data_IF_602958634428
#
_entry.id   IF_602958634428
#
_cell.length_a   1.000
_cell.length_b   1.000
_cell.length_c   1.000
_cell.angle_alpha   90.00
_cell.angle_beta   90.00
_cell.angle_gamma   90.00
#
_symmetry.space_group_name_H-M   'P 1'
#
loop_
_entity.id
_entity.type
_entity.pdbx_description
1 polymer ?
#
# COMPACT_ATOMS: atom_id res chain seq x y z
N UNK A 1 41.14 45.62 52.89
CA UNK A 1 40.52 45.87 51.35
C UNK A 1 40.55 45.01 51.00
N UNK A 2 39.62 43.79 50.96
CA UNK A 2 39.67 42.21 50.13
C UNK A 2 39.11 42.91 48.78
N UNK A 3 39.57 43.50 47.89
CA UNK A 3 39.10 43.56 46.10
C UNK A 3 39.41 42.48 45.55
N UNK A 4 38.28 41.71 45.74
CA UNK A 4 37.59 40.57 44.21
C UNK A 4 37.38 41.21 43.39
N UNK A 5 38.82 41.07 42.41
CA UNK A 5 38.36 41.13 40.89
C UNK A 5 37.92 40.07 39.88
N UNK A 6 36.50 40.32 39.59
CA UNK A 6 35.63 39.45 39.03
C UNK A 6 36.27 39.66 37.34
N UNK A 7 36.85 38.41 36.96
CA UNK A 7 37.53 37.74 35.52
C UNK A 7 35.70 38.25 34.61
N UNK A 8 35.98 39.20 33.82
CA UNK A 8 34.78 39.01 32.81
C UNK A 8 34.63 38.25 31.67
N UNK A 9 35.50 37.50 31.46
CA UNK A 9 35.65 36.62 29.97
C UNK A 9 36.09 34.76 30.78
N UNK A 10 35.72 33.99 30.60
CA UNK A 10 36.04 32.52 30.98
C UNK A 10 35.49 31.52 29.49
N UNK A 11 36.70 31.17 29.34
CA UNK A 11 36.42 30.24 28.52
C UNK A 11 37.39 29.01 28.91
N UNK A 12 36.57 27.78 28.51
CA UNK A 12 36.35 26.59 28.56
C UNK A 12 36.74 25.53 27.82
N UNK A 13 37.69 24.63 27.27
CA UNK A 13 37.61 23.22 25.95
C UNK A 13 38.03 22.20 26.89
N UNK A 14 37.25 20.79 26.15
CA UNK A 14 37.79 20.12 27.34
C UNK A 14 37.59 18.29 26.42
N UNK A 15 37.88 17.45 26.77
CA UNK A 15 37.32 16.50 26.19
C UNK A 15 36.66 15.35 27.60
N UNK A 16 35.70 14.73 27.43
CA UNK A 16 34.99 13.87 28.66
C UNK A 16 34.69 12.90 28.04
N UNK A 17 35.34 11.61 29.00
CA UNK A 17 35.01 10.18 28.47
C UNK A 17 34.17 9.62 29.30
N UNK A 18 33.01 9.05 29.35
CA UNK A 18 31.95 8.80 30.18
C UNK A 18 31.54 7.05 29.82
N UNK A 19 32.07 6.50 30.24
CA UNK A 19 31.81 4.60 30.03
C UNK A 19 30.76 4.22 31.24
N UNK A 20 30.07 3.53 30.68
CA UNK A 20 28.81 3.02 31.80
C UNK A 20 29.46 0.88 31.99
N UNK A 21 30.01 1.42 33.17
CA UNK A 21 30.66 -0.22 33.15
C UNK A 21 29.56 -1.08 33.73
N UNK A 22 28.48 -1.03 34.40
CA UNK A 22 27.34 -1.62 34.62
C UNK A 22 26.01 -0.41 35.00
N UNK A 23 25.37 -1.27 33.64
CA UNK A 23 24.00 -0.10 33.53
C UNK A 23 22.86 -1.23 32.97
N UNK A 24 21.86 -1.77 33.51
CA UNK A 24 21.31 -3.10 32.74
C UNK A 24 20.01 -2.52 32.30
N UNK A 25 19.46 -0.85 32.25
CA UNK A 25 18.49 -0.66 31.24
C UNK A 25 19.24 -0.46 29.83
N UNK A 26 20.96 -0.05 29.55
CA UNK A 26 21.78 -0.20 28.51
C UNK A 26 21.44 -1.44 27.94
N UNK A 27 21.48 -2.45 28.23
CA UNK A 27 21.57 -3.64 27.70
C UNK A 27 20.44 -4.19 26.90
N UNK A 28 19.06 -3.66 27.86
CA UNK A 28 17.41 -4.18 27.63
C UNK A 28 17.44 -2.83 26.28
N UNK A 29 17.82 -1.53 26.48
CA UNK A 29 17.77 -0.97 25.47
C UNK A 29 18.40 -1.10 24.28
N UNK A 30 19.44 -2.09 24.01
CA UNK A 30 20.15 -2.67 22.75
C UNK A 30 19.18 -3.63 22.33
N UNK A 31 18.37 -4.60 22.88
CA UNK A 31 17.61 -5.60 22.40
C UNK A 31 16.30 -5.29 22.15
N UNK A 32 15.78 -3.55 22.51
CA UNK A 32 15.01 -2.62 22.20
C UNK A 32 14.98 -2.52 21.00
N UNK A 33 16.16 -1.89 20.58
CA UNK A 33 16.69 -1.31 19.25
C UNK A 33 16.53 -2.50 18.54
N UNK A 34 16.85 -4.09 18.56
CA UNK A 34 16.96 -4.79 17.62
C UNK A 34 15.40 -5.11 17.50
N UNK A 35 14.73 -5.13 18.25
CA UNK A 35 13.14 -5.29 17.98
C UNK A 35 12.44 -4.10 17.09
N UNK A 36 12.75 -3.12 17.79
CA UNK A 36 12.63 -1.75 16.45
C UNK A 36 12.92 -2.17 15.06
N UNK A 37 14.57 -2.32 14.76
CA UNK A 37 15.07 -2.75 13.30
C UNK A 37 14.01 -3.72 12.81
N UNK A 38 13.41 -5.01 14.00
CA UNK A 38 12.59 -6.16 13.62
C UNK A 38 11.41 -5.56 13.02
N UNK A 39 11.28 -4.22 13.16
CA UNK A 39 9.78 -4.13 13.37
C UNK A 39 9.60 -3.05 11.57
N UNK A 40 10.71 -2.23 11.79
CA UNK A 40 11.06 -1.99 10.48
C UNK A 40 11.18 -2.65 9.24
N UNK A 41 11.89 -3.70 9.28
CA UNK A 41 11.99 -4.70 8.07
C UNK A 41 10.63 -5.47 8.17
N UNK A 42 9.64 -5.68 8.84
CA UNK A 42 8.12 -6.16 8.71
C UNK A 42 8.10 -5.13 8.29
N UNK A 43 7.60 -4.35 8.71
CA UNK A 43 6.78 -2.55 8.14
C UNK A 43 7.38 -2.63 6.48
N UNK A 44 8.67 -2.82 6.23
CA UNK A 44 8.70 -2.87 5.06
C UNK A 44 8.49 -3.82 3.74
N UNK A 45 8.62 -5.37 4.38
CA UNK A 45 7.96 -6.36 3.50
C UNK A 45 6.11 -6.05 3.58
N UNK A 46 5.70 -5.99 4.58
CA UNK A 46 4.39 -5.41 4.27
C UNK A 46 4.12 -4.34 3.73
N UNK A 47 4.51 -2.83 3.37
CA UNK A 47 4.99 -2.36 2.68
C UNK A 47 4.61 -2.49 1.08
N UNK A 48 5.77 -3.67 1.13
CA UNK A 48 6.35 -4.23 -0.39
C UNK A 48 4.98 -5.16 -0.66
N UNK A 49 3.98 -5.99 -0.23
CA UNK A 49 3.34 -6.98 -0.26
C UNK A 49 2.01 -5.74 -0.57
N UNK A 50 1.66 -5.09 0.13
CA UNK A 50 0.56 -4.11 -0.26
C UNK A 50 0.54 -3.09 -1.77
N UNK A 51 1.99 -2.90 -1.92
CA UNK A 51 2.35 -2.10 -3.28
C UNK A 51 2.02 -3.52 -4.54
N UNK A 52 2.20 -4.63 -4.18
CA UNK A 52 2.28 -5.62 -5.25
C UNK A 52 0.91 -5.77 -5.96
N UNK A 53 -0.07 -5.93 -4.39
CA UNK A 53 -1.32 -6.19 -4.38
C UNK A 53 -2.21 -4.62 -5.38
N UNK A 54 -1.76 -3.18 -5.29
CA UNK A 54 -1.98 -2.44 -5.59
C UNK A 54 -1.26 -2.16 -7.13
N UNK A 55 -0.44 -2.79 -7.44
CA UNK A 55 0.20 -3.07 -8.53
C UNK A 55 -0.75 -4.04 -9.73
N UNK A 56 -1.23 -5.09 -9.12
CA UNK A 56 -1.99 -6.42 -9.12
C UNK A 56 -3.38 -5.75 -9.63
N UNK A 57 -3.81 -5.08 -9.20
CA UNK A 57 -4.79 -4.64 -8.98
C UNK A 57 -5.28 -3.18 -10.78
N UNK A 58 -4.50 -2.76 -10.30
CA UNK A 58 -4.13 -1.17 -11.78
C UNK A 58 -3.60 -2.66 -13.18
N UNK A 59 -2.93 -3.34 -13.29
CA UNK A 59 -2.58 -3.93 -14.19
C UNK A 59 -3.99 -4.95 -14.04
N UNK A 60 -4.98 -5.72 -13.92
CA UNK A 60 -6.18 -6.21 -13.99
C UNK A 60 -6.98 -5.19 -14.77
N UNK A 61 -6.90 -4.31 -14.01
CA UNK A 61 -8.07 -3.10 -14.52
C UNK A 61 -7.14 -2.18 -15.92
N UNK A 62 -6.36 -2.08 -16.42
CA UNK A 62 -5.75 -1.93 -17.67
C UNK A 62 -6.13 -2.98 -18.36
N UNK A 63 -5.82 -4.47 -18.03
CA UNK A 63 -6.25 -5.12 -18.85
C UNK A 63 -7.48 -5.13 -19.70
N UNK A 64 -8.43 -5.32 -18.40
CA UNK A 64 -10.23 -4.93 -19.04
C UNK A 64 -10.54 -3.97 -19.56
N UNK A 65 -9.62 -2.64 -19.94
CA UNK A 65 -9.96 -1.48 -20.45
C UNK A 65 -9.43 -1.83 -21.66
N UNK A 66 -8.74 -2.29 -22.04
CA UNK A 66 -8.12 -2.96 -23.44
C UNK A 66 -8.66 -3.49 -24.11
N UNK A 67 -9.05 -4.80 -23.07
CA UNK A 67 -10.25 -5.56 -24.10
C UNK A 67 -11.76 -5.07 -24.17
N UNK A 68 -12.29 -4.19 -23.30
CA UNK A 68 -13.29 -2.97 -23.67
C UNK A 68 -13.15 -2.42 -24.73
N UNK A 69 -11.73 -1.96 -24.80
CA UNK A 69 -11.60 -1.17 -26.40
C UNK A 69 -11.65 -1.80 -27.25
N UNK A 70 -11.30 -3.08 -27.42
CA UNK A 70 -11.66 -3.84 -28.82
C UNK A 70 -12.81 -4.18 -28.85
N UNK A 71 -13.72 -4.65 -27.74
CA UNK A 71 -14.96 -4.73 -27.60
C UNK A 71 -15.68 -3.69 -28.33
N UNK A 72 -15.62 -2.24 -28.20
CA UNK A 72 -16.27 -0.89 -28.91
C UNK A 72 -15.92 -1.33 -30.39
N UNK A 73 -14.55 -1.27 -30.58
CA UNK A 73 -14.09 -1.53 -31.41
C UNK A 73 -14.62 -2.18 -33.30
N UNK A 74 -15.16 -3.37 -32.41
CA UNK A 74 -16.26 -4.72 -33.13
C UNK A 74 -17.43 -4.23 -33.28
N UNK A 75 -17.97 -3.24 -32.03
CA UNK A 75 -18.97 -2.58 -32.14
C UNK A 75 -19.21 -1.91 -33.00
N UNK A 76 -18.41 -0.80 -32.93
CA UNK A 76 -18.56 0.33 -34.10
C UNK A 76 -18.66 -0.09 -35.87
N UNK A 77 -17.48 -1.37 -35.82
CA UNK A 77 -17.33 -1.80 -36.98
C UNK A 77 -19.17 -2.50 -37.54
N UNK A 78 -19.84 -3.39 -36.33
CA UNK A 78 -20.99 -3.37 -37.15
C UNK A 78 -22.01 -2.54 -37.09
N UNK A 79 -22.03 -1.40 -35.91
CA UNK A 79 -22.76 -0.34 -36.66
C UNK A 79 -22.68 0.17 -37.58
N UNK A 80 -21.70 0.56 -38.20
CA UNK A 80 -20.75 1.00 -39.74
C UNK A 80 -21.70 0.13 -40.27
N UNK A 81 -21.64 -1.12 -40.55
CA UNK A 81 -22.24 -2.07 -41.16
C UNK A 81 -23.41 -1.73 -41.26
N UNK A 82 -24.34 -1.82 -40.39
CA UNK A 82 -25.77 -1.69 -39.95
C UNK A 82 -26.04 -0.34 -40.82
N UNK A 83 -25.58 0.55 -40.52
CA UNK A 83 -25.86 2.38 -40.92
C UNK A 83 -25.79 2.24 -42.59
N UNK A 84 -24.37 1.27 -43.34
CA UNK A 84 -24.68 0.96 -44.65
C UNK A 84 -26.14 0.10 -45.53
N UNK A 85 -26.30 -0.72 -44.37
CA UNK A 85 -27.22 -1.36 -45.01
C UNK A 85 -28.57 -0.72 -44.39
N UNK A 86 -29.09 -0.32 -43.62
CA UNK A 86 -29.89 0.60 -43.35
C UNK A 86 -30.51 1.64 -44.25
N UNK A 87 -29.17 2.61 -44.89
CA UNK A 87 -29.27 3.43 -45.72
C UNK A 87 -29.55 3.12 -47.21
N UNK A 88 -28.90 1.83 -47.53
CA UNK A 88 -29.49 1.14 -48.78
C UNK A 88 -30.65 0.74 -48.60
N UNK A 89 -31.30 0.45 -47.90
CA UNK A 89 -33.32 0.20 -47.88
C UNK A 89 -33.77 1.31 -47.51
N UNK A 90 -33.54 2.08 -47.02
CA UNK A 90 -33.90 3.77 -47.70
C UNK A 90 -33.85 4.21 -48.59
N UNK A 91 -32.87 4.30 -49.13
CA UNK A 91 -32.53 4.37 -50.77
C UNK A 91 -33.11 3.62 -51.59
N UNK A 92 -34.12 2.09 -50.88
CA UNK A 92 -34.74 1.78 -52.13
C UNK A 92 -36.52 1.64 -51.44
N UNK A 93 -36.99 2.72 -50.54
CA UNK A 93 -38.05 2.35 -50.01
C UNK A 93 -38.44 1.23 -49.13
N UNK A 94 -37.43 0.47 -48.26
CA UNK A 94 -37.45 -0.49 -47.42
C UNK A 94 -37.49 0.00 -46.25
N UNK A 95 -36.90 0.89 -45.86
CA UNK A 95 -36.67 1.42 -44.57
C UNK A 95 -37.29 3.34 -44.52
N UNK A 96 -37.47 3.73 -43.05
CA UNK A 96 -37.51 4.91 -42.69
C UNK A 96 -36.35 5.61 -42.49
N UNK A 97 -36.55 6.77 -42.72
CA UNK A 97 -35.44 7.51 -42.45
C UNK A 97 -34.59 7.82 -41.05
N UNK A 98 -35.92 7.93 -40.21
CA UNK A 98 -35.49 7.54 -38.99
C UNK A 98 -34.90 6.06 -38.32
N UNK A 99 -35.02 5.02 -39.04
CA UNK A 99 -33.90 4.03 -38.42
C UNK A 99 -32.62 4.20 -39.01
N UNK A 100 -32.58 5.04 -39.94
CA UNK A 100 -31.10 5.48 -40.29
C UNK A 100 -30.62 6.32 -39.85
N UNK A 101 -31.20 7.46 -38.69
CA UNK A 101 -30.95 8.46 -38.02
C UNK A 101 -30.75 7.64 -36.51
N UNK A 102 -31.51 6.57 -36.40
CA UNK A 102 -31.36 5.85 -34.80
C UNK A 102 -29.62 4.73 -34.61
N UNK A 103 -29.18 4.39 -36.22
CA UNK A 103 -28.30 3.69 -36.07
C UNK A 103 -27.28 4.87 -36.07
N UNK A 104 -27.34 6.11 -36.43
CA UNK A 104 -26.18 6.63 -36.91
C UNK A 104 -25.95 7.51 -35.11
N UNK A 105 -26.84 8.08 -34.21
CA UNK A 105 -27.08 8.17 -32.95
C UNK A 105 -26.03 7.11 -32.07
N UNK A 106 -26.17 6.06 -32.47
CA UNK A 106 -26.58 5.00 -31.95
C UNK A 106 -24.52 4.66 -32.06
N UNK A 107 -23.89 4.89 -33.15
CA UNK A 107 -22.64 4.67 -33.78
C UNK A 107 -21.44 5.62 -32.92
N UNK A 108 -22.21 7.30 -33.28
CA UNK A 108 -22.02 8.24 -32.62
C UNK A 108 -21.73 8.28 -30.79
N UNK A 109 -23.02 7.66 -30.61
CA UNK A 109 -22.21 7.34 -28.87
C UNK A 109 -21.42 6.20 -28.51
N UNK A 110 -21.62 5.18 -29.31
CA UNK A 110 -19.95 4.32 -29.72
C UNK A 110 -18.55 4.56 -29.70
N UNK A 111 -18.47 5.72 -30.80
CA UNK A 111 -17.14 6.38 -30.60
C UNK A 111 -16.99 7.49 -29.66
N UNK A 112 -17.77 8.50 -28.82
CA UNK A 112 -17.56 8.87 -27.71
C UNK A 112 -17.40 7.72 -26.43
N UNK A 113 -17.79 6.74 -26.04
CA UNK A 113 -17.28 5.42 -25.17
C UNK A 113 -16.06 5.02 -25.62
N UNK A 114 -15.78 5.14 -26.56
CA UNK A 114 -14.99 4.55 -27.12
C UNK A 114 -13.63 5.69 -27.17
N UNK A 115 -13.33 6.67 -26.93
CA UNK A 115 -12.50 7.88 -26.78
C UNK A 115 -12.52 8.09 -24.96
N UNK A 116 -13.35 7.93 -24.51
CA UNK A 116 -13.60 8.00 -23.35
C UNK A 116 -13.11 6.64 -22.52
N UNK A 117 -12.93 5.49 -23.48
CA UNK A 117 -11.89 4.64 -22.79
C UNK A 117 -11.01 4.40 -22.73
N UNK A 118 -10.39 4.79 -24.08
CA UNK A 118 -8.83 5.37 -24.60
C UNK A 118 -8.23 6.26 -23.08
N UNK A 119 -9.08 7.37 -23.10
CA UNK A 119 -8.72 8.43 -22.33
C UNK A 119 -8.61 7.67 -20.50
N UNK A 120 -9.70 6.66 -20.18
CA UNK A 120 -9.64 6.22 -19.22
C UNK A 120 -8.36 5.14 -19.11
N UNK A 121 -7.82 4.28 -19.55
CA UNK A 121 -6.63 3.70 -19.83
C UNK A 121 -5.38 4.54 -19.68
N UNK A 122 -5.30 5.69 -20.34
CA UNK A 122 -3.85 6.28 -20.62
C UNK A 122 -3.91 7.01 -19.07
N UNK A 123 -4.89 7.14 -18.45
CA UNK A 123 -5.03 7.61 -16.90
C UNK A 123 -4.14 6.43 -15.87
N UNK A 124 -4.88 5.31 -16.39
CA UNK A 124 -4.45 3.92 -15.80
C UNK A 124 -3.26 3.74 -15.82
N UNK A 125 -2.47 4.14 -17.43
CA UNK A 125 -0.92 3.24 -17.49
C UNK A 125 -0.12 4.41 -17.03
N UNK A 126 -0.79 5.89 -16.98
CA UNK A 126 0.09 7.32 -16.21
C UNK A 126 0.13 6.54 -14.51
N UNK A 127 -1.29 5.88 -13.46
CA UNK A 127 -1.15 5.36 -12.15
C UNK A 127 -0.07 4.40 -11.99
N UNK A 128 -0.32 3.63 -13.33
CA UNK A 128 0.39 2.22 -13.07
C UNK A 128 2.11 3.00 -13.22
N UNK A 129 2.61 3.96 -14.12
CA UNK A 129 4.03 3.91 -14.34
C UNK A 129 4.16 5.04 -13.06
N UNK A 130 3.15 5.58 -12.60
CA UNK A 130 3.62 6.12 -11.29
C UNK A 130 4.28 5.22 -9.91
N UNK A 131 3.03 4.14 -10.19
CA UNK A 131 3.28 3.54 -9.10
C UNK A 131 4.70 2.61 -9.49
N UNK A 132 4.99 2.34 -10.18
CA UNK A 132 6.23 1.50 -10.74
C UNK A 132 7.48 2.51 -10.66
N UNK A 133 7.01 3.75 -10.65
CA UNK A 133 8.36 4.51 -10.58
C UNK A 133 9.57 4.71 -11.95
N UNK A 134 8.43 4.65 -12.89
CA UNK A 134 8.86 4.93 -14.10
C UNK A 134 8.66 6.20 -14.79
N UNK A 135 9.39 6.57 -15.54
CA UNK A 135 9.36 7.90 -16.13
C UNK A 135 8.26 8.21 -17.36
N UNK A 136 7.25 9.32 -17.23
CA UNK A 136 6.39 9.41 -17.57
C UNK A 136 6.31 8.71 -19.45
N UNK A 137 7.63 8.88 -20.06
CA UNK A 137 7.58 8.69 -21.50
C UNK A 137 7.97 7.41 -21.36
N UNK A 138 7.89 6.31 -20.45
CA UNK A 138 7.78 4.90 -20.77
C UNK A 138 6.61 4.37 -21.06
N UNK A 139 6.82 3.96 -22.57
CA UNK A 139 5.85 2.76 -22.93
C UNK A 139 5.40 1.56 -22.48
N UNK A 140 3.57 1.48 -21.77
CA UNK A 140 4.03 0.23 -21.13
C UNK A 140 2.80 -0.62 -21.99
N UNK A 141 3.31 -1.87 -22.09
CA UNK A 141 2.25 -2.61 -22.95
C UNK A 141 2.14 -3.65 -22.10
N UNK A 142 0.88 -3.85 -21.86
CA UNK A 142 -0.07 -4.80 -20.76
C UNK A 142 -0.14 -5.67 -21.66
N UNK A 143 0.18 -7.13 -21.12
CA UNK A 143 -0.44 -8.38 -21.97
C UNK A 143 -1.56 -8.72 -22.32
N UNK A 144 -2.50 -9.08 -23.49
CA UNK A 144 -3.64 -9.27 -23.69
C UNK A 144 -4.15 -9.83 -22.20
N UNK A 145 -5.57 -9.45 -21.98
CA UNK A 145 -6.25 -10.66 -21.36
C UNK A 145 -6.85 -11.89 -21.45
N UNK A 146 -6.31 -13.00 -20.77
CA UNK A 146 -6.44 -14.48 -20.74
C UNK A 146 -7.52 -14.98 -20.19
N UNK A 147 -8.36 -15.34 -20.93
CA UNK A 147 -9.89 -16.20 -20.39
C UNK A 147 -9.29 -17.05 -19.36
N UNK A 148 -8.59 -17.76 -19.64
CA UNK A 148 -8.71 -19.19 -19.37
C UNK A 148 -7.43 -19.62 -18.03
N UNK A 149 -7.18 -18.44 -18.06
CA UNK A 149 -6.16 -18.47 -16.66
C UNK A 149 -6.89 -18.43 -14.74
N UNK A 150 -7.22 -19.72 -14.88
CA UNK A 150 -7.66 -19.72 -12.85
C UNK A 150 -6.40 -19.60 -12.50
N UNK A 151 -6.17 -19.16 -12.12
CA UNK A 151 -5.16 -18.84 -10.86
C UNK A 151 -5.45 -20.27 -10.00
N UNK A 152 -4.23 -21.25 -9.58
CA UNK A 152 -4.25 -21.99 -8.79
C UNK A 152 -4.34 -21.75 -7.23
N UNK A 153 -5.55 -20.77 -6.56
CA UNK A 153 -5.30 -20.68 -5.26
C UNK A 153 -5.15 -21.86 -4.50
N UNK A 154 -4.82 -21.92 -3.54
CA UNK A 154 -4.71 -23.01 -2.27
C UNK A 154 -5.54 -22.68 -1.38
N UNK A 155 -6.48 -23.30 -0.62
CA UNK A 155 -6.87 -23.17 0.66
C UNK A 155 -6.49 -23.21 1.72
N UNK A 156 -5.20 -22.85 1.89
CA UNK A 156 -4.52 -23.44 3.39
C UNK A 156 -4.25 -22.48 4.43
N UNK A 157 -5.85 -21.77 5.06
CA UNK A 157 -6.35 -20.98 5.48
C UNK A 157 -5.72 -20.03 5.93
N UNK A 158 -5.87 -19.16 6.75
CA UNK A 158 -5.12 -18.15 7.12
C UNK A 158 -3.93 -18.06 7.34
N UNK A 159 -2.46 -17.69 6.59
CA UNK A 159 -1.02 -17.49 6.81
C UNK A 159 -0.62 -16.86 8.25
N UNK A 160 -0.30 -17.89 8.94
CA UNK A 160 0.40 -17.39 10.20
C UNK A 160 1.64 -16.59 10.06
N UNK A 161 1.84 -16.48 9.39
CA UNK A 161 3.45 -16.06 8.89
C UNK A 161 2.99 -14.47 8.05
N UNK A 162 1.71 -14.10 7.63
CA UNK A 162 1.71 -12.57 7.50
C UNK A 162 2.47 -11.57 8.57
N UNK A 163 2.92 -10.64 7.42
CA UNK A 163 3.70 -9.66 8.08
C UNK A 163 2.73 -8.80 8.66
N UNK A 164 1.35 -8.67 9.06
CA UNK A 164 0.83 -7.83 10.07
C UNK A 164 0.94 -8.47 11.34
N UNK A 165 0.51 -9.64 10.99
CA UNK A 165 0.39 -10.77 12.87
C UNK A 165 2.02 -10.80 13.04
N UNK A 166 2.97 -11.16 12.28
CA UNK A 166 4.42 -10.71 12.61
C UNK A 166 4.80 -9.29 13.07
N UNK A 167 4.04 -8.36 12.76
CA UNK A 167 4.30 -6.93 13.29
C UNK A 167 4.11 -6.89 14.78
N UNK A 168 2.64 -6.97 14.61
CA UNK A 168 1.60 -7.11 15.96
C UNK A 168 2.41 -7.70 17.09
N UNK A 169 2.93 -9.07 16.75
CA UNK A 169 3.40 -10.03 17.67
C UNK A 169 4.97 -9.20 18.24
N UNK A 170 5.94 -8.66 17.04
CA UNK A 170 7.04 -7.83 17.80
C UNK A 170 6.93 -6.92 18.51
N UNK A 171 5.52 -5.88 18.18
CA UNK A 171 5.22 -4.45 18.57
C UNK A 171 4.28 -5.03 20.51
N UNK A 172 4.48 -5.91 20.35
CA UNK A 172 3.86 -6.79 21.73
C UNK A 172 4.95 -6.80 22.69
N UNK A 173 6.14 -7.19 21.99
CA UNK A 173 7.18 -8.20 22.76
C UNK A 173 8.01 -6.63 22.75
N UNK A 174 7.97 -5.74 22.66
CA UNK A 174 8.57 -4.26 22.20
C UNK A 174 8.01 -4.04 23.25
N UNK A 175 6.72 -3.47 23.56
CA UNK A 175 5.95 -3.03 24.78
C UNK A 175 6.01 -3.77 26.22
N UNK A 176 6.51 -5.01 25.93
CA UNK A 176 7.31 -5.93 26.84
C UNK A 176 8.53 -5.70 27.64
N UNK A 177 9.04 -5.38 26.91
CA UNK A 177 10.69 -5.25 27.00
C UNK A 177 11.15 -3.87 27.70
N UNK A 178 9.82 -2.52 27.08
CA UNK A 178 10.19 -1.21 27.52
C UNK A 178 9.45 -1.24 29.16
N UNK A 179 7.87 -2.19 29.74
CA UNK A 179 7.90 -2.37 30.72
C UNK A 179 8.86 -3.35 32.01
N UNK A 180 10.21 -3.76 31.15
CA UNK A 180 10.87 -4.38 32.02
C UNK A 180 11.62 -3.21 32.47
N UNK A 181 12.68 -2.28 31.27
CA UNK A 181 13.25 -1.29 31.62
C UNK A 181 13.29 -0.63 32.65
N UNK A 182 11.73 0.14 32.64
CA UNK A 182 11.30 0.54 34.65
C UNK A 182 11.79 -0.19 35.59
N UNK A 183 11.69 -1.68 35.72
CA UNK A 183 11.69 -2.53 36.90
C UNK A 183 13.56 -2.35 36.97
N UNK A 184 14.47 -2.24 36.29
CA UNK A 184 15.61 -2.17 35.62
C UNK A 184 16.48 -0.78 36.24
N UNK A 185 15.17 0.33 36.30
CA UNK A 185 15.65 1.46 36.86
C UNK A 185 15.50 1.48 38.45
N UNK A 186 15.49 0.42 38.80
CA UNK A 186 15.46 0.25 40.71
C UNK A 186 17.39 -0.42 40.79
N UNK A 187 18.09 -0.71 39.68
CA UNK A 187 19.32 -1.43 39.74
C UNK A 187 20.16 -0.84 39.62
N UNK A 188 21.35 -0.39 40.32
CA UNK A 188 22.17 0.31 41.06
C UNK A 188 22.94 0.61 39.46
N UNK A 189 23.51 1.79 39.09
CA UNK A 189 24.18 1.91 37.68
C UNK A 189 25.93 2.30 38.25
N UNK A 190 26.70 1.68 37.47
CA UNK A 190 28.27 2.16 37.74
C UNK A 190 29.10 2.89 36.54
N UNK A 191 29.30 3.89 36.82
CA UNK A 191 29.67 4.76 35.43
C UNK A 191 31.33 5.06 35.71
N UNK A 192 31.90 4.85 34.85
CA UNK A 192 33.43 5.62 35.15
C UNK A 192 33.38 6.97 34.23
N UNK A 193 33.61 7.91 34.71
CA UNK A 193 34.33 8.95 33.85
C UNK A 193 35.48 9.76 34.45
N UNK A 194 35.94 10.23 33.21
CA UNK A 194 37.18 11.17 32.84
C UNK A 194 36.99 12.53 31.98
N UNK A 195 37.81 13.50 32.44
CA UNK A 195 37.18 14.60 32.08
C UNK A 195 38.82 15.17 32.04
N UNK A 196 39.35 16.01 30.40
CA UNK A 196 40.66 16.73 30.90
C UNK A 196 39.99 18.00 30.19
N UNK A 197 39.73 19.10 30.81
CA UNK A 197 39.43 20.31 30.62
C UNK A 197 40.46 21.90 30.81
N UNK A 198 40.59 22.23 29.82
CA UNK A 198 41.65 23.78 30.12
C UNK A 198 40.99 24.37 30.11
N UNK A 199 41.21 25.61 31.29
CA UNK A 199 40.11 26.78 31.74
C UNK A 199 40.96 27.96 31.70
N UNK A 200 40.49 29.07 30.55
CA UNK A 200 41.32 30.05 30.99
C UNK A 200 40.27 31.39 31.17
N UNK A 201 40.37 32.01 32.45
CA UNK A 201 39.79 33.68 32.81
C UNK A 201 40.80 35.08 32.39
N UNK A 202 39.86 35.72 31.66
CA UNK A 202 41.30 36.86 31.55
C UNK A 202 39.68 38.28 31.90
N UNK A 203 40.31 39.50 31.83
CA UNK A 203 39.31 40.91 31.80
C UNK A 203 39.06 41.48 30.19
N UNK A 204 39.64 40.23 29.46
CA UNK A 204 39.64 41.02 28.33
C UNK A 204 39.44 40.18 26.81
N UNK A 205 39.13 39.52 25.92
CA UNK A 205 38.26 38.80 24.98
C UNK A 205 39.98 39.03 24.17
N UNK A 206 40.15 39.30 23.61
CA UNK A 206 41.62 39.61 23.08
C UNK A 206 42.89 39.07 23.59
N UNK A 207 43.03 38.93 25.04
CA UNK A 207 44.02 38.23 25.93
C UNK A 207 43.91 37.11 25.79
N UNK A 208 43.01 35.96 24.82
CA UNK A 208 42.98 34.65 24.79
C UNK A 208 43.63 34.14 23.77
N UNK A 209 43.64 34.79 23.01
CA UNK A 209 44.84 35.03 21.69
C UNK A 209 46.36 35.27 21.88
N UNK A 210 46.73 35.90 23.26
CA UNK A 210 48.35 36.65 23.35
C UNK A 210 48.76 35.84 24.42
N UNK A 211 50.12 35.33 24.52
CA UNK A 211 50.70 34.64 25.98
C UNK A 211 50.83 36.56 26.43
N UNK A 212 50.28 36.96 27.43
CA UNK A 212 50.37 37.56 28.59
C UNK A 212 50.42 37.16 29.66
N UNK A 213 51.28 37.50 30.59
CA UNK A 213 51.23 36.86 31.96
C UNK A 213 50.22 36.77 32.63
N UNK A 214 49.25 37.37 32.48
CA UNK A 214 47.54 37.71 33.11
C UNK A 214 46.68 36.19 32.33
N UNK A 215 47.09 35.66 31.32
CA UNK A 215 46.31 34.41 30.36
C UNK A 215 47.14 33.36 31.06
N UNK A 216 46.83 32.54 31.64
CA UNK A 216 47.24 31.14 31.71
C UNK A 216 46.29 30.07 31.32
N UNK A 217 46.17 29.07 30.66
CA UNK A 217 45.35 28.25 30.43
C UNK A 217 45.70 26.98 31.80
N UNK A 218 44.67 26.73 32.52
CA UNK A 218 44.61 25.78 33.86
C UNK A 218 44.53 24.45 33.31
N UNK A 219 45.07 23.54 33.44
CA UNK A 219 44.63 22.40 32.84
C UNK A 219 43.86 21.69 34.03
N UNK A 220 43.29 21.31 33.73
CA UNK A 220 42.55 20.05 35.01
C UNK A 220 42.29 18.73 34.53
N UNK A 221 42.76 17.60 35.50
CA UNK A 221 42.64 16.42 34.96
C UNK A 221 41.79 15.59 35.81
N UNK A 222 40.31 15.42 35.65
CA UNK A 222 39.52 14.48 36.80
C UNK A 222 39.25 13.29 36.17
N UNK A 223 39.59 11.93 37.35
CA UNK A 223 38.54 10.53 36.66
C UNK A 223 37.96 10.32 38.11
N UNK A 224 36.77 9.32 37.98
CA UNK A 224 36.15 9.14 38.90
C UNK A 224 35.21 7.74 38.93
N UNK A 225 34.81 7.09 39.61
CA UNK A 225 33.95 5.78 39.67
C UNK A 225 32.47 6.77 39.99
N UNK A 226 31.48 6.71 39.71
CA UNK A 226 30.57 7.03 40.03
C UNK A 226 29.24 5.62 40.32
N UNK A 227 29.01 5.48 41.65
CA UNK A 227 27.49 4.30 41.57
C UNK A 227 26.59 5.11 41.90
N UNK A 228 25.65 5.25 41.46
CA UNK A 228 24.08 5.62 41.68
C UNK A 228 22.82 4.49 41.69
N UNK A 229 22.59 4.75 43.03
CA UNK A 229 21.71 3.69 43.54
C UNK A 229 20.39 4.51 43.98
N UNK A 230 19.28 4.19 43.28
CA UNK A 230 18.26 5.01 43.53
C UNK A 230 17.18 4.13 45.02
N UNK A 231 17.12 5.31 45.71
CA UNK A 231 16.65 4.52 47.04
C UNK A 231 15.33 4.88 46.91
N UNK A 232 14.71 5.83 46.66
CA UNK A 232 13.56 6.18 46.64
C UNK A 232 13.13 7.49 45.31
N UNK A 233 11.70 7.44 44.58
CA UNK A 233 11.68 8.08 43.17
C UNK A 233 10.71 8.81 43.51
N UNK A 234 9.78 8.96 44.71
CA UNK A 234 8.47 9.18 44.96
C UNK A 234 7.44 8.48 44.69
N UNK A 235 7.39 6.83 44.04
CA UNK A 235 6.92 6.15 43.62
C UNK A 235 6.45 6.37 41.94
N UNK A 236 7.46 6.78 41.17
CA UNK A 236 6.77 7.68 39.97
C UNK A 236 7.34 6.09 38.79
N UNK A 237 8.74 5.44 39.33
CA UNK A 237 8.75 4.03 38.74
C UNK A 237 7.38 3.40 38.71
N UNK A 238 6.54 2.84 40.25
CA UNK A 238 6.07 2.14 40.42
C UNK A 238 4.05 2.56 39.65
N UNK A 239 3.96 3.51 39.26
CA UNK A 239 2.99 4.19 38.08
C UNK A 239 3.39 4.22 36.62
N UNK A 240 4.37 4.34 36.45
CA UNK A 240 4.98 4.12 35.03
C UNK A 240 4.90 2.85 34.67
N UNK A 241 5.50 1.66 35.35
CA UNK A 241 5.08 0.30 35.73
C UNK A 241 3.87 0.13 35.20
N UNK A 242 2.88 0.42 35.96
CA UNK A 242 1.19 0.47 35.86
C UNK A 242 1.24 0.81 34.59
N UNK A 243 1.38 1.68 34.26
CA UNK A 243 1.32 2.20 32.65
C UNK A 243 1.38 1.38 31.54
N UNK A 244 3.24 1.19 31.80
CA UNK A 244 3.42 0.03 30.45
C UNK A 244 2.90 -1.18 30.63
N UNK A 245 2.43 -1.42 31.66
CA UNK A 245 1.61 -3.07 32.07
C UNK A 245 0.18 -2.94 31.11
N UNK A 246 -0.50 -1.51 31.33
CA UNK A 246 -1.54 -1.30 30.63
C UNK A 246 -1.81 -1.30 29.24
N UNK A 247 -0.31 -0.52 28.68
CA UNK A 247 -0.18 -0.52 27.22
C UNK A 247 0.32 -1.82 26.44
N UNK A 248 0.88 -2.61 27.58
CA UNK A 248 0.88 -4.19 26.92
C UNK A 248 -0.11 -5.08 26.99
N UNK A 249 -1.00 -5.10 27.77
CA UNK A 249 -2.14 -5.79 27.95
C UNK A 249 -3.35 -5.24 26.21
N UNK A 250 -3.54 -4.07 26.51
CA UNK A 250 -3.86 -3.53 25.54
C UNK A 250 -3.49 -3.42 23.85
N UNK A 251 -2.35 -3.67 23.65
CA UNK A 251 -1.09 -4.83 22.69
C UNK A 251 -1.61 -5.79 22.41
N UNK A 252 -1.71 -6.73 23.16
CA UNK A 252 -1.96 -8.22 23.42
C UNK A 252 -3.49 -8.04 22.74
N UNK A 253 -4.81 -7.38 23.33
CA UNK A 253 -6.08 -7.52 23.12
C UNK A 253 -6.17 -6.92 21.08
N UNK A 254 -5.26 -5.76 21.34
CA UNK A 254 -5.23 -5.39 19.89
C UNK A 254 -4.91 -6.98 18.96
N UNK A 255 -3.92 -7.67 19.45
CA UNK A 255 -3.44 -8.35 18.23
C UNK A 255 -4.36 -9.82 18.17
N UNK A 256 -4.98 -10.07 19.09
CA UNK A 256 -6.23 -10.72 19.47
C UNK A 256 -7.30 -10.46 18.69
N UNK A 257 -7.57 -9.52 18.53
CA UNK A 257 -9.14 -8.84 17.74
C UNK A 257 -8.35 -8.40 16.14
N UNK A 258 -7.37 -8.29 15.86
CA UNK A 258 -6.80 -7.97 14.56
C UNK A 258 -6.87 -9.83 14.28
N UNK A 259 -6.04 -10.54 14.27
CA UNK A 259 -6.40 -12.07 14.10
C UNK A 259 -7.81 -12.72 13.79
N UNK A 260 -8.45 -11.97 14.63
CA UNK A 260 -10.17 -12.99 13.75
C UNK A 260 -10.78 -11.87 12.85
N UNK A 261 -10.32 -10.38 13.07
CA UNK A 261 -10.27 -9.59 11.38
C UNK A 261 -10.61 -10.25 10.69
N UNK A 262 -8.72 -10.31 10.61
CA UNK A 262 -7.92 -11.40 9.02
C UNK A 262 -8.70 -12.80 8.74
N UNK A 263 -9.29 -13.87 10.11
CA UNK A 263 -9.92 -14.76 9.70
C UNK A 263 -11.17 -14.91 9.58
N UNK A 264 -11.83 -13.75 9.72
CA UNK A 264 -12.90 -13.62 8.92
C UNK A 264 -12.80 -12.79 7.90
N UNK A 265 -11.83 -12.15 7.56
CA UNK A 265 -11.45 -11.20 6.27
C UNK A 265 -11.19 -12.63 5.10
N UNK A 266 -10.17 -13.96 5.86
CA UNK A 266 -10.04 -14.84 5.32
C UNK A 266 -11.30 -15.72 4.84
N UNK A 267 -12.26 -15.77 5.46
CA UNK A 267 -13.58 -16.75 5.62
C UNK A 267 -14.58 -15.98 3.88
N UNK A 268 -14.30 -14.58 4.06
CA UNK A 268 -15.22 -13.25 3.87
C UNK A 268 -14.41 -13.84 2.17
N UNK A 269 -13.05 -13.68 1.81
CA UNK A 269 -12.54 -13.53 0.63
C UNK A 269 -12.91 -14.87 0.42
N UNK A 270 -12.62 -16.40 0.24
CA UNK A 270 -13.07 -17.38 -0.04
C UNK A 270 -14.49 -17.20 -0.56
N UNK A 271 -15.25 -16.89 0.34
CA UNK A 271 -16.66 -16.95 -0.18
C UNK A 271 -17.12 -15.85 -1.63
N UNK A 272 -16.43 -14.57 -1.72
CA UNK A 272 -16.02 -13.82 -2.73
C UNK A 272 -15.70 -14.41 -3.87
N UNK A 273 -14.51 -14.63 -3.85
CA UNK A 273 -13.86 -15.52 -4.64
C UNK A 273 -14.55 -17.02 -5.54
N UNK A 274 -15.09 -17.54 -4.98
CA UNK A 274 -16.27 -18.64 -5.33
C UNK A 274 -17.73 -17.53 -5.88
N UNK A 275 -18.16 -16.81 -5.29
CA UNK A 275 -18.98 -16.23 -5.94
C UNK A 275 -18.63 -15.08 -6.95
N UNK A 276 -17.47 -14.78 -7.06
CA UNK A 276 -16.75 -13.98 -8.27
C UNK A 276 -16.70 -14.71 -9.58
N UNK A 277 -16.24 -16.30 -9.48
CA UNK A 277 -15.72 -17.08 -10.12
C UNK A 277 -16.88 -17.20 -10.65
N UNK A 278 -18.34 -17.82 -9.84
CA UNK A 278 -19.32 -18.61 -10.79
C UNK A 278 -20.15 -17.69 -11.25
N UNK A 279 -20.44 -16.06 -10.88
CA UNK A 279 -20.41 -14.68 -11.85
C UNK A 279 -19.67 -14.90 -12.78
N UNK A 280 -18.53 -14.74 -12.98
CA UNK A 280 -17.59 -14.33 -14.18
C UNK A 280 -18.12 -15.77 -15.28
N UNK A 281 -18.39 -16.83 -14.68
CA UNK A 281 -18.49 -17.58 -15.73
C UNK A 281 -20.13 -18.01 -16.35
N UNK A 282 -21.07 -17.45 -15.30
CA UNK A 282 -22.14 -16.95 -16.25
C UNK A 282 -22.55 -15.68 -16.66
N UNK A 283 -21.74 -14.67 -16.61
CA UNK A 283 -21.67 -13.71 -17.54
C UNK A 283 -21.01 -13.67 -18.86
N UNK A 284 -19.79 -14.83 -18.76
CA UNK A 284 -19.10 -15.11 -19.56
C UNK A 284 -20.23 -16.26 -21.00
N UNK A 285 -21.19 -16.94 -19.92
CA UNK A 285 -22.33 -17.51 -20.99
C UNK A 285 -23.20 -16.68 -21.60
N UNK A 286 -23.80 -15.57 -20.49
CA UNK A 286 -24.69 -14.53 -21.07
C UNK A 286 -24.01 -13.89 -22.65
N UNK A 287 -22.80 -13.30 -22.02
CA UNK A 287 -22.29 -12.91 -23.56
C UNK A 287 -22.73 -13.56 -24.91
N UNK A 288 -22.07 -14.66 -24.55
CA UNK A 288 -21.54 -15.99 -25.69
C UNK A 288 -23.04 -15.53 -26.49
N UNK A 289 -24.22 -15.71 -25.45
CA UNK A 289 -25.84 -16.02 -25.45
C UNK A 289 -26.34 -14.89 -26.52
N UNK A 290 -25.86 -13.71 -25.65
CA UNK A 290 -26.09 -12.40 -26.14
C UNK A 290 -25.95 -11.65 -27.83
N UNK A 291 -24.90 -12.48 -28.24
CA UNK A 291 -24.34 -12.17 -29.42
C UNK A 291 -24.48 -13.18 -30.14
N UNK A 292 -24.91 -14.47 -30.41
CA UNK A 292 -25.99 -14.94 -31.07
C UNK A 292 -26.92 -15.00 -31.33
N UNK A 293 -28.10 -14.26 -30.42
CA UNK A 293 -29.42 -13.71 -30.60
C UNK A 293 -28.97 -12.37 -31.26
N UNK A 294 -28.03 -11.58 -30.90
CA UNK A 294 -27.84 -10.55 -32.02
C UNK A 294 -27.68 -10.71 -33.18
N UNK A 295 -26.74 -11.82 -33.77
CA UNK A 295 -25.98 -12.00 -34.81
C UNK A 295 -27.56 -12.91 -35.94
N UNK A 296 -28.35 -13.87 -35.40
CA UNK A 296 -29.80 -14.29 -35.83
C UNK A 296 -30.49 -13.03 -35.82
N UNK A 297 -30.68 -12.12 -35.08
CA UNK A 297 -31.69 -10.76 -35.33
C UNK A 297 -31.19 -9.65 -36.65
N UNK A 298 -29.99 -9.82 -36.53
CA UNK A 298 -29.17 -9.04 -37.80
C UNK A 298 -29.42 -9.20 -39.19
N UNK A 299 -29.04 -10.86 -38.91
CA UNK A 299 -29.85 -11.61 -40.29
C UNK A 299 -31.08 -11.78 -40.44
N UNK A 300 -31.89 -11.75 -39.73
CA UNK A 300 -33.60 -11.70 -39.85
C UNK A 300 -33.96 -10.34 -40.24
N UNK A 301 -33.43 -8.88 -40.20
CA UNK A 301 -33.23 -7.71 -40.44
C UNK A 301 -32.75 -7.45 -41.43
N UNK A 302 -31.46 -8.11 -42.20
CA UNK A 302 -31.07 -7.81 -43.71
C UNK A 302 -32.14 -8.84 -44.93
N UNK A 303 -32.85 -10.03 -43.91
CA UNK A 303 -33.83 -10.64 -45.36
C UNK A 303 -35.35 -9.42 -44.63
N UNK A 304 -35.82 -8.25 -44.14
CA UNK A 304 -37.14 -7.83 -43.94
C UNK A 304 -37.95 -8.28 -42.71
N UNK A 305 -37.17 -9.25 -41.93
CA UNK A 305 -38.22 -10.08 -41.08
C UNK A 305 -38.38 -9.75 -39.57
N UNK A 306 -37.01 -9.12 -39.22
CA UNK A 306 -37.05 -8.31 -38.26
C UNK A 306 -37.36 -6.92 -38.48
N UNK A 307 -37.85 -6.44 -36.75
CA UNK A 307 -37.65 -4.69 -37.12
C UNK A 307 -36.39 -4.10 -36.63
N UNK A 308 -35.80 -2.54 -36.82
CA UNK A 308 -35.04 -1.73 -36.77
C UNK A 308 -34.87 -1.82 -35.40
N UNK A 309 -35.80 -1.43 -34.44
CA UNK A 309 -36.42 -1.15 -33.00
C UNK A 309 -35.75 -2.53 -32.49
N UNK A 310 -36.06 -4.04 -33.05
CA UNK A 310 -35.67 -5.83 -32.13
C UNK A 310 -34.14 -5.60 -32.39
N UNK A 311 -33.15 -4.95 -33.12
CA UNK A 311 -32.04 -5.26 -33.61
C UNK A 311 -31.42 -4.47 -32.72
N UNK A 312 -31.80 -3.19 -32.29
CA UNK A 312 -31.12 -2.14 -31.75
C UNK A 312 -31.67 -2.65 -30.14
N UNK A 313 -32.70 -3.43 -29.89
CA UNK A 313 -32.72 -3.68 -28.63
C UNK A 313 -31.92 -5.23 -28.22
N UNK A 314 -31.62 -5.66 -29.16
CA UNK A 314 -30.74 -7.05 -28.90
C UNK A 314 -29.01 -6.68 -29.00
N UNK A 315 -28.72 -5.14 -29.72
CA UNK A 315 -27.70 -4.68 -29.60
C UNK A 315 -27.14 -4.06 -27.85
N UNK A 316 -28.29 -3.41 -27.42
CA UNK A 316 -28.36 -3.31 -26.36
C UNK A 316 -27.49 -4.33 -25.13
N UNK A 317 -28.68 -5.12 -25.57
CA UNK A 317 -28.50 -6.74 -24.89
C UNK A 317 -27.20 -6.93 -24.33
N UNK A 318 -26.31 -6.90 -25.98
CA UNK A 318 -25.06 -7.58 -25.81
C UNK A 318 -24.39 -6.61 -25.36
N UNK A 319 -23.91 -5.63 -25.64
CA UNK A 319 -23.25 -4.01 -25.07
C UNK A 319 -23.81 -4.41 -23.39
N UNK A 320 -24.42 -4.16 -22.95
CA UNK A 320 -25.23 -4.96 -21.19
C UNK A 320 -24.00 -5.81 -20.75
N UNK A 321 -24.26 -7.15 -21.88
CA UNK A 321 -23.56 -8.38 -21.26
C UNK A 321 -22.10 -7.92 -21.64
N UNK A 322 -21.78 -7.85 -22.46
CA UNK A 322 -20.44 -7.32 -22.71
C UNK A 322 -19.55 -6.90 -21.56
N UNK A 323 -20.07 -5.87 -20.96
CA UNK A 323 -19.97 -4.59 -19.85
C UNK A 323 -19.96 -5.69 -18.74
N UNK A 324 -21.07 -6.55 -18.65
CA UNK A 324 -21.30 -7.38 -16.81
C UNK A 324 -19.94 -8.13 -17.73
N UNK A 325 -19.70 -8.70 -18.53
CA UNK A 325 -18.54 -9.96 -18.73
C UNK A 325 -17.22 -9.64 -18.27
N UNK A 326 -16.88 -8.53 -18.79
CA UNK A 326 -15.87 -7.38 -18.23
C UNK A 326 -15.64 -7.04 -16.81
N UNK A 327 -16.75 -6.85 -16.13
CA UNK A 327 -16.77 -6.13 -14.87
C UNK A 327 -16.39 -7.57 -14.25
N UNK A 328 -17.40 -8.73 -14.38
CA UNK A 328 -17.64 -9.81 -13.73
C UNK A 328 -15.98 -10.65 -13.48
N UNK A 329 -15.08 -10.66 -14.56
CA UNK A 329 -13.89 -10.79 -14.40
C UNK A 329 -12.61 -9.98 -13.95
N UNK A 330 -12.73 -8.71 -14.06
CA UNK A 330 -12.00 -7.98 -13.11
C UNK A 330 -12.20 -8.33 -11.60
N UNK A 331 -13.46 -8.07 -11.20
CA UNK A 331 -14.33 -8.87 -10.01
C UNK A 331 -13.62 -10.01 -9.31
N UNK A 332 -13.29 -10.94 -10.33
CA UNK A 332 -12.75 -12.17 -10.20
C UNK A 332 -11.27 -12.80 -9.60
N UNK A 333 -10.71 -11.61 -10.69
CA UNK A 333 -9.17 -11.27 -10.45
C UNK A 333 -8.83 -10.42 -9.22
N UNK A 334 -9.88 -9.42 -8.40
CA UNK A 334 -9.20 -8.64 -7.87
C UNK A 334 -9.61 -10.11 -6.19
N UNK A 335 -10.95 -10.58 -6.14
CA UNK A 335 -11.01 -11.45 -5.28
C UNK A 335 -10.11 -12.65 -5.28
N UNK A 336 -9.02 -13.17 -6.29
CA UNK A 336 -8.15 -14.08 -6.37
C UNK A 336 -6.85 -12.68 -5.54
N UNK A 337 -6.50 -11.85 -6.08
CA UNK A 337 -5.26 -11.58 -5.27
C UNK A 337 -5.73 -10.81 -4.47
N UNK A 338 -6.86 -10.52 -3.57
CA UNK A 338 -7.29 -10.14 -2.03
C UNK A 338 -6.71 -12.01 -1.40
N UNK A 339 -7.02 -12.83 -1.93
CA UNK A 339 -7.05 -13.96 -1.25
C UNK A 339 -5.52 -14.69 -1.53
N UNK A 340 -4.78 -14.29 -2.55
CA UNK A 340 -3.01 -14.80 -2.43
C UNK A 340 -2.66 -13.96 -1.31
N UNK A 341 -2.73 -12.57 -1.07
CA UNK A 341 -2.31 -11.67 -0.26
C UNK A 341 -2.69 -12.69 1.24
N UNK A 342 -3.26 -13.08 1.64
CA UNK A 342 -3.97 -13.42 2.83
C UNK A 342 -3.32 -14.87 3.15
N UNK A 343 -3.20 -15.74 2.45
CA UNK A 343 -2.58 -16.92 2.20
C UNK A 343 -1.24 -16.74 2.17
N UNK A 344 -0.29 -15.61 1.77
CA UNK A 344 1.17 -15.22 1.67
C UNK A 344 1.57 -16.11 0.38
N UNK A 345 0.71 -15.93 -0.95
CA UNK A 345 0.72 -16.48 -2.35
C UNK A 345 1.02 -15.82 -3.07
N UNK A 346 1.12 -14.51 -3.40
CA UNK A 346 1.59 -13.46 -4.15
C UNK A 346 3.06 -14.09 -5.01
N UNK A 347 3.39 -14.96 -4.41
CA UNK A 347 5.01 -14.96 -5.39
C UNK A 347 4.32 -16.27 -6.77
N UNK A 348 3.28 -16.52 -6.38
CA UNK A 348 2.35 -16.67 -7.54
C UNK A 348 2.12 -16.11 -9.14
N UNK A 349 2.10 -14.72 -8.85
CA UNK A 349 1.93 -13.61 -9.58
C UNK A 349 3.48 -13.68 -10.68
N UNK A 350 4.80 -13.78 -9.92
CA UNK A 350 5.70 -13.00 -10.53
C UNK A 350 6.72 -14.86 -11.07
N UNK A 351 6.04 -15.64 -11.71
CA UNK A 351 5.96 -16.76 -12.24
C UNK A 351 5.49 -16.96 -13.60
#
# INVERSE_FOLDING_TARGET
>A
YNVTKTLRYNANGGLQLQLPLYNQTLYTSIAISELVNRIDLLSYEKAKEDLIVEIGKLYFLGQTTICQLQIIEGNIARLDSLRNITQAFFDNGMAMDVDVKRVEINLENMRVQYHNAQAMLNQQLNLLKYTLDLPSEYEITLTPLNPDITGNVRFNGLSDSLYELQLLDTQTQLLKKQGRIINQGYIPSLNFTSQLAYSAYTDKFKHFFHSHISNKWYESFNFGLSLKIPIFDGLSKHTKKQQANVEYRKAVLQQENTRKQLETQYTNSVSDLMNNQRNYEKQQSNYKLAEEVYLVTTDKYKEGIASMTELLQDELRLTEAQNGYLSAHYNYKIAELNLLKLTQQLDILTQ
#
